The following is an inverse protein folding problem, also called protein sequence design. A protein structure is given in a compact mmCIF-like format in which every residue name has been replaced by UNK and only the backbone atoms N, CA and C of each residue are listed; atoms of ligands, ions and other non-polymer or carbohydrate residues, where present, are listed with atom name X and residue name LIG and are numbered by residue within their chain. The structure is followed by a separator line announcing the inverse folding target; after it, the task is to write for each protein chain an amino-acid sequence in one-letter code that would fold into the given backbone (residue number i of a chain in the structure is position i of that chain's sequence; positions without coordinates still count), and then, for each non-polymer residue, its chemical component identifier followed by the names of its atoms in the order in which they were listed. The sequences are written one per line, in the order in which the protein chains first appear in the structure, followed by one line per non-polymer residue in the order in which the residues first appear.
data_IF_132379887486
#
_entry.id   IF_132379887486
#
_cell.length_a   1.000
_cell.length_b   1.000
_cell.length_c   1.000
_cell.angle_alpha   90.00
_cell.angle_beta   90.00
_cell.angle_gamma   90.00
#
_symmetry.space_group_name_H-M   'P 1'
#
loop_
_entity.id
_entity.type
_entity.pdbx_description
1 polymer ?
#
# COMPACT_ATOMS: atom_id res chain seq x y z
N UNK A 1 -6.37 6.20 -13.07
CA UNK A 1 -6.43 6.54 -11.75
C UNK A 1 -4.58 7.14 -11.64
N UNK A 2 -4.76 8.53 -10.49
CA UNK A 2 -3.92 9.57 -10.77
C UNK A 2 -3.27 8.49 -9.15
N UNK A 3 -1.80 8.21 -9.30
CA UNK A 3 -1.65 7.09 -8.17
C UNK A 3 -1.30 8.26 -6.89
N UNK A 4 -0.81 9.32 -7.02
CA UNK A 4 0.09 10.66 -6.30
C UNK A 4 -1.76 10.68 -4.95
N UNK A 5 -2.94 10.30 -5.40
CA UNK A 5 -4.08 10.57 -4.71
C UNK A 5 -4.13 9.53 -3.70
N UNK A 6 -3.86 8.34 -3.60
CA UNK A 6 -3.28 7.21 -2.96
C UNK A 6 -2.17 7.50 -1.42
N UNK A 7 -1.37 8.11 -1.61
CA UNK A 7 -0.19 8.86 -1.37
C UNK A 7 0.23 9.97 -0.32
N UNK A 8 0.77 9.65 0.92
CA UNK A 8 1.21 11.01 1.89
C UNK A 8 2.69 10.98 2.02
N UNK A 9 3.35 12.05 1.36
CA UNK A 9 4.50 12.22 1.64
C UNK A 9 5.13 12.93 2.88
N UNK A 10 5.17 11.84 3.53
CA UNK A 10 5.68 12.59 5.13
C UNK A 10 7.27 12.94 5.45
N UNK A 11 8.00 12.41 4.37
CA UNK A 11 9.39 12.53 4.59
C UNK A 11 10.28 11.69 2.98
N UNK A 12 11.29 12.29 2.54
CA UNK A 12 11.81 11.45 1.48
C UNK A 12 11.90 10.36 1.52
N UNK A 13 11.83 9.56 2.32
CA UNK A 13 11.79 8.49 2.79
C UNK A 13 10.44 7.90 3.65
N UNK A 14 9.52 8.87 3.49
CA UNK A 14 8.35 8.17 4.32
C UNK A 14 6.93 8.47 3.45
N UNK A 15 6.49 6.98 2.64
CA UNK A 15 5.30 7.31 1.69
C UNK A 15 4.32 6.72 2.68
N UNK A 16 3.23 7.42 3.14
CA UNK A 16 2.28 6.26 3.30
C UNK A 16 1.05 6.37 2.64
N UNK A 17 0.16 4.99 3.34
CA UNK A 17 -1.00 5.17 2.27
C UNK A 17 -2.24 6.39 2.52
N UNK A 18 -2.66 7.30 2.15
CA UNK A 18 -3.74 8.50 2.48
C UNK A 18 -4.65 7.81 3.20
N UNK A 19 -4.46 8.62 4.42
CA UNK A 19 -5.86 7.90 5.58
C UNK A 19 -5.01 6.77 6.68
N UNK A 20 -4.24 6.50 6.06
CA UNK A 20 -4.11 5.43 7.38
C UNK A 20 -2.53 5.81 7.56
N UNK A 21 -1.88 4.62 8.48
CA UNK A 21 -0.44 4.93 8.98
C UNK A 21 0.38 3.62 8.13
N UNK A 22 0.22 3.15 7.39
CA UNK A 22 0.35 2.13 6.69
C UNK A 22 1.35 3.06 5.67
N UNK A 23 3.00 2.32 5.82
CA UNK A 23 3.88 2.66 4.83
C UNK A 23 3.99 1.84 3.67
N UNK A 24 3.80 2.54 2.41
CA UNK A 24 4.10 1.20 1.00
C UNK A 24 4.86 0.10 1.56
N UNK A 25 6.27 0.41 2.21
CA UNK A 25 6.89 -0.35 2.04
C UNK A 25 6.37 -1.80 3.05
N UNK A 26 5.53 -1.62 3.51
CA UNK A 26 4.68 -3.38 4.26
C UNK A 26 4.13 -3.95 3.02
N UNK A 27 3.35 -3.02 2.13
CA UNK A 27 2.88 -3.91 0.84
C UNK A 27 4.05 -4.27 -0.23
N UNK A 28 4.77 -3.45 -0.45
CA UNK A 28 6.13 -3.83 -1.26
C UNK A 28 6.59 -5.31 -0.63
N UNK A 29 6.83 -4.93 0.72
CA UNK A 29 7.31 -6.53 1.41
C UNK A 29 6.70 -7.49 0.93
N UNK A 30 5.43 -7.76 1.71
CA UNK A 30 4.45 -8.69 1.28
C UNK A 30 4.46 -9.17 -0.19
N UNK A 31 4.16 -8.35 -1.32
CA UNK A 31 3.99 -8.85 -2.56
C UNK A 31 5.33 -9.13 -2.99
N UNK A 32 6.41 -8.73 -2.57
CA UNK A 32 7.80 -9.22 -3.27
C UNK A 32 8.55 -10.27 -2.63
N UNK A 33 8.67 -10.13 -1.66
CA UNK A 33 9.51 -11.50 -0.43
C UNK A 33 8.34 -11.80 0.07
N UNK A 34 7.07 -12.01 -0.15
CA UNK A 34 5.99 -13.01 0.80
C UNK A 34 5.52 -13.45 -0.39
N UNK A 35 5.36 -13.13 -1.99
CA UNK A 35 4.91 -13.42 -3.36
C UNK A 35 3.14 -13.93 -2.93
N UNK A 36 2.72 -12.96 -1.84
CA UNK A 36 0.98 -12.71 -0.91
C UNK A 36 0.48 -12.09 -2.41
N UNK A 37 -0.49 -12.16 -3.03
CA UNK A 37 -1.76 -12.13 -3.86
C UNK A 37 -1.74 -10.63 -3.36
N UNK A 38 -2.27 -9.36 -4.49
CA UNK A 38 -2.81 -8.19 -3.67
C UNK A 38 -4.01 -8.16 -2.53
N UNK A 39 -4.87 -9.28 -3.32
CA UNK A 39 -6.32 -9.64 -1.92
C UNK A 39 -5.49 -10.50 -0.85
N UNK A 40 -4.69 -11.25 -0.83
CA UNK A 40 -4.18 -11.73 0.50
C UNK A 40 -3.85 -10.67 1.50
N UNK A 41 -3.14 -9.62 0.41
CA UNK A 41 -3.08 -8.13 1.36
C UNK A 41 -3.57 -7.17 2.32
N UNK A 42 -4.28 -7.07 0.97
CA UNK A 42 -6.07 -6.59 1.31
C UNK A 42 -6.71 -7.38 2.52
N UNK A 43 -6.79 -8.63 2.52
CA UNK A 43 -7.18 -9.56 3.39
C UNK A 43 -7.02 -9.30 5.15
N UNK A 44 -5.35 -9.12 4.95
CA UNK A 44 -4.32 -9.17 6.05
C UNK A 44 -4.64 -7.25 6.50
N UNK A 45 -4.48 -6.36 5.69
CA UNK A 45 -4.62 -5.01 6.36
C UNK A 45 -6.38 -4.45 6.42
N UNK A 46 -7.57 -5.53 5.47
CA UNK A 46 -8.76 -4.72 5.46
C UNK A 46 -9.66 -3.61 6.10
N UNK A 47 -9.09 -3.63 7.31
CA UNK A 47 -9.63 -2.43 8.24
C UNK A 47 -8.92 -1.26 7.90
N UNK A 48 -7.75 -1.12 7.44
CA UNK A 48 -6.93 -0.10 7.29
C UNK A 48 -7.04 0.36 5.52
N UNK A 49 -6.84 -1.16 4.71
CA UNK A 49 -6.84 -0.72 3.62
C UNK A 49 -7.60 -0.98 2.63
N UNK A 50 -7.86 -0.53 1.19
CA UNK A 50 -8.85 -0.99 0.06
C UNK A 50 -8.08 -2.28 -0.55
N UNK A 51 -8.65 -3.16 -1.41
CA UNK A 51 -7.78 -3.30 -2.81
C UNK A 51 -7.56 -2.86 -3.55
N UNK A 52 -8.10 -1.67 -3.98
CA UNK A 52 -7.42 -0.62 -4.73
C UNK A 52 -6.13 0.25 -4.07
N UNK A 53 -6.20 0.37 -3.22
CA UNK A 53 -5.13 1.18 -2.43
C UNK A 53 -3.95 0.15 -2.55
N UNK A 54 -3.75 -1.22 -2.77
CA UNK A 54 -2.99 -2.47 -2.46
C UNK A 54 -2.37 -2.59 -4.03
N UNK A 55 -3.26 -2.14 -5.00
CA UNK A 55 -3.18 -2.49 -6.22
C UNK A 55 -1.96 -1.08 -6.36
N UNK A 56 -2.44 0.46 -6.10
CA UNK A 56 -2.27 1.58 -6.13
C UNK A 56 -0.67 1.30 -6.16
N UNK A 57 -0.27 0.83 -4.29
CA UNK A 57 1.09 0.61 -4.55
C UNK A 57 1.58 -0.28 -4.99
N UNK A 58 1.38 -1.71 -5.78
CA UNK A 58 2.56 -2.05 -6.70
C UNK A 58 1.88 -1.69 -7.96
N UNK A 59 1.80 -0.21 -8.26
CA UNK A 59 1.83 0.35 -9.46
C UNK A 59 2.64 1.33 -9.30
N UNK A 60 2.91 1.95 -8.28
CA UNK A 60 3.49 3.42 -7.88
C UNK A 60 5.33 3.01 -7.89
#
# INVERSE_FOLDING_TARGET
MKLEDYFDSQAPNDIRLKGTRVGIERILYDYIHRDWSPEQIEETYRHALTLEQVYATITY
#
